data_IF_690714069598
#
_entry.id   IF_690714069598
#
_cell.length_a   1.000
_cell.length_b   1.000
_cell.length_c   1.000
_cell.angle_alpha   90.00
_cell.angle_beta   90.00
_cell.angle_gamma   90.00
#
_symmetry.space_group_name_H-M   'P 1'
#
loop_
_entity.id
_entity.type
_entity.pdbx_description
1 polymer ?
#
# COMPACT_ATOMS: atom_id res chain seq x y z
N UNK A 1 27.40 26.16 51.36
CA UNK A 1 25.86 26.74 51.09
C UNK A 1 25.56 25.75 49.92
N UNK A 2 24.08 25.58 50.77
CA UNK A 2 23.34 23.94 49.97
C UNK A 2 23.90 23.04 49.24
N UNK A 3 24.14 21.92 49.62
CA UNK A 3 23.67 20.38 49.06
C UNK A 3 21.84 20.14 48.86
N UNK A 4 21.43 20.28 47.94
CA UNK A 4 20.27 19.55 47.45
C UNK A 4 20.12 18.08 47.67
N UNK A 5 19.43 17.37 48.81
CA UNK A 5 18.97 15.98 48.79
C UNK A 5 17.46 16.08 48.32
N UNK A 6 17.11 15.58 47.07
CA UNK A 6 15.86 15.25 46.65
C UNK A 6 15.10 13.55 47.34
N UNK A 7 14.38 13.94 48.09
CA UNK A 7 13.84 12.90 49.18
C UNK A 7 12.88 11.67 48.29
N UNK A 8 13.14 10.72 49.17
CA UNK A 8 12.34 9.08 48.42
C UNK A 8 10.77 9.53 49.31
N UNK A 9 9.74 9.32 48.36
CA UNK A 9 8.36 9.28 49.20
C UNK A 9 7.08 9.41 47.59
N UNK A 10 6.60 8.21 47.34
CA UNK A 10 5.87 8.48 46.33
C UNK A 10 5.80 6.96 45.78
N UNK A 11 5.75 5.87 46.73
CA UNK A 11 4.89 4.50 45.74
C UNK A 11 3.89 4.13 46.43
N UNK A 12 3.50 4.55 45.11
CA UNK A 12 1.96 4.66 44.37
C UNK A 12 1.40 3.26 43.57
N UNK A 13 1.31 1.71 44.44
CA UNK A 13 0.83 1.01 44.46
C UNK A 13 -0.10 0.52 43.43
N UNK A 14 0.64 0.68 41.71
CA UNK A 14 -0.33 0.55 41.25
C UNK A 14 -0.70 -0.83 41.04
N UNK A 15 -1.99 -1.55 40.96
CA UNK A 15 -2.93 -2.51 41.18
C UNK A 15 -1.99 -3.33 39.82
N UNK A 16 -1.06 -4.95 40.27
CA UNK A 16 -0.79 -5.65 39.28
C UNK A 16 -1.65 -6.88 39.24
N UNK A 17 -3.23 -5.80 38.74
CA UNK A 17 -4.41 -6.94 38.13
C UNK A 17 -4.41 -6.45 36.32
N UNK A 18 -3.81 -6.75 35.93
CA UNK A 18 -2.63 -7.26 34.46
C UNK A 18 -1.58 -8.42 33.97
N UNK A 19 -1.69 -8.65 34.82
CA UNK A 19 -0.18 -9.58 35.22
C UNK A 19 -0.65 -10.79 33.78
N UNK A 20 -1.64 -11.06 33.08
CA UNK A 20 -1.98 -12.14 32.68
C UNK A 20 -2.05 -11.69 30.56
N UNK A 21 -1.43 -10.68 30.51
CA UNK A 21 -1.42 -10.76 29.41
C UNK A 21 -0.03 -11.28 28.41
N UNK A 22 -0.05 -12.09 27.88
CA UNK A 22 1.27 -12.76 27.26
C UNK A 22 1.81 -11.50 26.04
N UNK A 23 3.02 -11.07 26.83
CA UNK A 23 3.73 -9.70 26.18
C UNK A 23 3.80 -10.27 24.57
N UNK A 24 3.83 -11.22 24.63
CA UNK A 24 4.78 -12.32 23.12
C UNK A 24 3.19 -12.34 21.97
N UNK A 25 2.34 -12.01 22.93
CA UNK A 25 0.46 -11.92 22.19
C UNK A 25 0.86 -10.95 21.08
N UNK A 26 1.04 -9.68 21.41
CA UNK A 26 1.34 -8.55 20.43
C UNK A 26 2.59 -8.50 19.58
N UNK A 27 3.20 -9.22 20.04
CA UNK A 27 4.48 -9.61 18.76
C UNK A 27 4.11 -10.47 17.63
N UNK A 28 3.60 -11.84 18.33
CA UNK A 28 2.22 -12.72 17.34
C UNK A 28 1.72 -11.84 16.59
N UNK A 29 0.76 -10.54 16.60
CA UNK A 29 -0.15 -9.94 15.75
C UNK A 29 0.24 -9.14 15.20
N UNK A 30 1.84 -8.64 15.31
CA UNK A 30 2.86 -7.81 14.19
C UNK A 30 3.28 -8.42 13.29
N UNK A 31 3.63 -9.57 13.57
CA UNK A 31 4.04 -10.71 12.19
C UNK A 31 3.16 -10.54 10.91
N UNK A 32 4.12 -8.95 10.27
CA UNK A 32 4.05 -8.91 9.35
C UNK A 32 4.88 -9.85 7.85
N UNK A 33 5.81 -10.22 8.69
CA UNK A 33 7.10 -10.99 7.91
C UNK A 33 6.48 -12.63 7.30
N UNK A 34 4.96 -12.67 7.72
CA UNK A 34 4.34 -13.86 7.16
C UNK A 34 3.98 -13.08 5.99
N UNK A 35 3.64 -12.03 5.24
CA UNK A 35 3.65 -11.59 4.38
C UNK A 35 4.45 -11.19 3.68
N UNK A 36 5.77 -11.40 3.89
CA UNK A 36 7.04 -10.71 3.56
C UNK A 36 8.16 -11.73 3.12
N UNK A 37 7.69 -13.09 3.24
CA UNK A 37 8.60 -14.16 2.83
C UNK A 37 9.23 -13.78 1.08
N UNK A 38 9.99 -13.08 0.71
CA UNK A 38 10.71 -12.54 -0.64
C UNK A 38 12.06 -12.37 -0.32
N UNK A 39 12.97 -13.06 -0.94
CA UNK A 39 14.44 -13.04 -1.26
C UNK A 39 14.50 -11.06 -1.43
N UNK A 40 15.48 -10.32 -0.83
CA UNK A 40 15.95 -9.18 -0.75
C UNK A 40 16.37 -8.88 -2.50
N UNK A 41 17.49 -10.00 -2.86
CA UNK A 41 17.38 -9.51 -4.59
C UNK A 41 16.21 -9.92 -5.68
N UNK A 42 15.44 -10.87 -5.33
CA UNK A 42 14.23 -10.71 -6.05
C UNK A 42 13.41 -9.48 -5.77
N UNK A 43 13.19 -8.99 -4.55
CA UNK A 43 12.61 -7.90 -4.38
C UNK A 43 12.37 -6.80 -4.91
N UNK A 44 14.20 -6.44 -5.14
CA UNK A 44 14.96 -5.57 -5.91
C UNK A 44 14.56 -5.90 -7.12
N UNK A 45 14.67 -6.24 -7.72
CA UNK A 45 14.75 -6.69 -9.43
C UNK A 45 13.01 -6.09 -9.80
N UNK A 46 11.74 -6.84 -8.74
CA UNK A 46 10.78 -6.62 -9.29
C UNK A 46 10.93 -5.28 -8.82
N UNK A 47 10.80 -4.57 -7.91
CA UNK A 47 10.90 -3.37 -7.63
C UNK A 47 11.47 -2.23 -9.08
N UNK A 48 12.72 -2.44 -10.04
CA UNK A 48 13.20 -2.10 -10.79
C UNK A 48 12.25 -2.62 -12.29
N UNK A 49 11.79 -3.27 -12.52
CA UNK A 49 10.89 -4.16 -13.35
C UNK A 49 9.37 -3.59 -13.47
N UNK A 50 9.09 -3.32 -12.64
CA UNK A 50 7.85 -2.55 -12.05
C UNK A 50 8.00 -1.20 -12.48
N UNK A 51 8.82 -0.03 -11.73
CA UNK A 51 8.98 0.65 -12.05
C UNK A 51 9.36 1.41 -13.83
N UNK A 52 10.20 0.31 -14.49
CA UNK A 52 10.63 0.61 -15.71
C UNK A 52 9.18 0.31 -16.46
N UNK A 53 8.63 -0.55 -16.11
CA UNK A 53 7.46 -0.54 -17.30
C UNK A 53 6.77 0.46 -16.72
N UNK A 54 6.17 1.02 -15.51
CA UNK A 54 5.53 2.35 -14.87
C UNK A 54 5.83 3.72 -15.84
N UNK A 55 7.23 3.83 -15.91
CA UNK A 55 7.83 4.59 -16.16
C UNK A 55 7.56 4.91 -18.02
N UNK A 56 7.26 3.89 -18.31
CA UNK A 56 6.59 4.23 -19.91
C UNK A 56 5.32 4.56 -20.12
N UNK A 57 4.45 3.56 -19.22
CA UNK A 57 3.01 2.98 -18.93
C UNK A 57 2.21 4.76 -18.25
N UNK A 58 2.87 5.25 -17.97
CA UNK A 58 2.52 7.07 -16.77
C UNK A 58 2.66 7.81 -17.91
N UNK A 59 3.57 8.13 -18.27
CA UNK A 59 3.87 8.60 -19.86
C UNK A 59 2.57 8.88 -21.03
N UNK A 60 2.04 7.54 -20.85
CA UNK A 60 1.30 7.17 -21.93
C UNK A 60 -0.22 7.69 -21.63
N UNK A 61 -0.20 7.25 -20.08
CA UNK A 61 -1.45 6.96 -19.91
C UNK A 61 -1.83 8.89 -19.54
N UNK A 62 -1.14 9.86 -19.58
CA UNK A 62 -0.94 11.40 -19.31
C UNK A 62 -1.42 11.66 -20.89
N UNK A 63 -0.58 10.86 -21.98
CA UNK A 63 -0.75 11.86 -22.96
C UNK A 63 -2.04 11.17 -23.66
N UNK A 64 -2.62 9.86 -23.35
CA UNK A 64 -4.22 9.49 -23.55
C UNK A 64 -5.42 10.26 -22.87
N UNK A 65 -4.95 10.93 -21.88
CA UNK A 65 -5.93 11.35 -20.96
C UNK A 65 -5.98 12.91 -21.62
N UNK A 66 -4.95 13.14 -21.68
CA UNK A 66 -5.45 14.70 -22.55
C UNK A 66 -5.74 14.78 -24.18
N UNK A 67 -5.40 13.49 -25.04
CA UNK A 67 -6.31 13.55 -26.09
C UNK A 67 -7.76 13.26 -25.74
N UNK A 68 -8.20 12.64 -24.94
CA UNK A 68 -9.86 12.54 -24.29
C UNK A 68 -9.92 14.20 -23.63
N UNK A 69 -9.19 15.19 -23.67
CA UNK A 69 -9.76 16.35 -22.88
C UNK A 69 -11.13 16.88 -23.68
N UNK A 70 -11.57 17.04 -24.56
CA UNK A 70 -12.67 17.19 -24.79
C UNK A 70 -13.59 16.05 -25.48
N UNK A 71 -13.00 15.04 -25.66
CA UNK A 71 -14.04 14.14 -25.91
C UNK A 71 -15.24 13.77 -24.69
N UNK A 72 -16.37 13.35 -25.28
CA UNK A 72 -17.85 13.32 -24.41
C UNK A 72 -18.08 11.80 -24.56
N UNK A 73 -18.88 11.35 -23.26
CA UNK A 73 -18.83 9.73 -23.02
C UNK A 73 -18.84 8.80 -23.86
N UNK A 74 -19.79 9.03 -24.80
CA UNK A 74 -19.57 7.82 -26.21
C UNK A 74 -18.04 7.49 -26.35
N UNK A 75 -17.53 8.40 -26.91
CA UNK A 75 -16.00 8.88 -27.51
C UNK A 75 -15.12 8.19 -26.63
N UNK A 76 -15.05 8.42 -25.26
CA UNK A 76 -14.56 7.63 -24.32
C UNK A 76 -14.52 6.59 -24.15
N UNK A 77 -15.95 5.89 -24.19
CA UNK A 77 -16.28 4.34 -24.11
C UNK A 77 -15.71 3.54 -25.34
N UNK A 78 -16.00 4.43 -26.53
CA UNK A 78 -15.48 3.50 -28.03
C UNK A 78 -13.89 3.38 -27.62
N UNK A 79 -13.29 4.29 -26.89
CA UNK A 79 -11.61 4.55 -27.02
C UNK A 79 -11.19 3.04 -25.80
N UNK A 80 -11.89 3.41 -24.88
CA UNK A 80 -11.52 1.99 -23.97
C UNK A 80 -12.11 0.65 -24.47
N UNK A 81 -13.07 0.86 -25.59
CA UNK A 81 -13.31 -0.97 -26.40
C UNK A 81 -12.38 -1.56 -26.90
N UNK A 82 -11.02 -0.75 -27.24
CA UNK A 82 -10.42 -0.98 -27.88
C UNK A 82 -9.39 -2.67 -27.26
N UNK A 83 -9.87 -3.76 -26.95
CA UNK A 83 -9.33 -4.63 -25.94
C UNK A 83 -8.20 -5.00 -25.70
N UNK A 84 -6.82 -4.56 -26.83
CA UNK A 84 -5.57 -4.20 -26.55
C UNK A 84 -5.35 -3.09 -25.45
N UNK A 85 -6.23 -1.99 -25.39
CA UNK A 85 -6.10 -0.61 -24.78
C UNK A 85 -6.75 -0.78 -22.89
N UNK A 86 -7.86 -1.22 -23.46
CA UNK A 86 -8.25 -2.36 -22.35
C UNK A 86 -7.35 -2.81 -21.19
N UNK A 87 -6.82 -3.66 -21.83
CA UNK A 87 -5.66 -4.76 -21.06
C UNK A 87 -4.76 -3.89 -20.91
N UNK A 88 -4.06 -3.42 -21.52
CA UNK A 88 -3.35 -2.65 -21.36
C UNK A 88 -3.48 -1.94 -19.37
N UNK A 89 -4.38 -0.42 -19.95
CA UNK A 89 -5.14 0.10 -19.05
C UNK A 89 -5.31 -0.92 -17.51
N UNK A 90 -5.31 -2.09 -17.61
CA UNK A 90 -6.22 -3.30 -16.54
C UNK A 90 -4.69 -3.48 -15.61
N UNK A 91 -3.33 -3.65 -16.76
CA UNK A 91 -2.16 -3.76 -16.72
C UNK A 91 -1.24 -3.22 -15.79
N UNK A 92 -1.61 -1.86 -16.05
CA UNK A 92 -0.98 -0.79 -15.39
C UNK A 92 -1.44 -0.37 -13.96
N UNK A 93 -2.46 -0.48 -14.13
CA UNK A 93 -3.05 -0.44 -12.24
C UNK A 93 -2.68 -1.84 -11.81
N UNK A 94 -2.87 -2.73 -12.23
CA UNK A 94 -2.22 -4.23 -11.25
C UNK A 94 -0.67 -3.94 -10.92
N UNK A 95 0.26 -3.60 -12.03
CA UNK A 95 1.32 -3.38 -11.80
C UNK A 95 1.61 -2.03 -10.92
N UNK A 96 1.02 -0.67 -11.29
CA UNK A 96 0.89 0.25 -9.57
C UNK A 96 1.00 0.05 -8.58
N UNK A 97 -0.04 -0.88 -8.71
CA UNK A 97 -1.03 -1.37 -6.72
C UNK A 97 0.92 -2.24 -6.77
N UNK A 98 1.15 -3.15 -7.55
CA UNK A 98 2.28 -4.14 -6.75
C UNK A 98 3.27 -3.72 -7.38
N UNK A 99 3.76 -2.45 -7.61
CA UNK A 99 4.94 -1.24 -7.13
C UNK A 99 4.87 -0.94 -5.81
N UNK A 100 3.54 -0.15 -5.86
CA UNK A 100 3.09 0.46 -4.11
C UNK A 100 3.44 -0.56 -3.16
N UNK A 101 2.79 -1.97 -3.60
CA UNK A 101 3.02 -2.84 -2.11
C UNK A 101 4.65 -3.08 -1.66
N UNK A 102 5.15 -3.28 -3.49
CA UNK A 102 7.07 -3.45 -2.74
C UNK A 102 7.55 -2.52 -1.99
N UNK A 103 7.25 -1.30 -2.20
CA UNK A 103 7.81 -0.22 -1.96
C UNK A 103 7.44 0.43 -0.46
N UNK A 104 6.16 -0.19 0.49
CA UNK A 104 5.61 -0.13 1.46
C UNK A 104 5.77 -1.01 2.36
N UNK A 105 6.42 -2.20 1.71
CA UNK A 105 7.23 -2.99 2.33
C UNK A 105 8.56 -2.59 2.94
N UNK A 106 9.18 -1.27 2.13
CA UNK A 106 11.01 -1.21 2.50
C UNK A 106 10.34 -0.32 3.31
N UNK A 107 9.67 0.42 3.21
CA UNK A 107 9.07 1.69 4.01
C UNK A 107 8.91 1.28 5.63
N UNK A 108 7.78 0.12 5.82
CA UNK A 108 7.79 0.08 7.09
C UNK A 108 8.80 -1.15 7.60
N UNK A 109 9.36 -2.27 6.60
CA UNK A 109 10.78 -2.33 7.40
C UNK A 109 11.77 -1.68 8.36
N UNK A 110 11.77 -0.49 7.33
CA UNK A 110 13.09 0.74 7.69
C UNK A 110 12.83 1.81 8.87
N UNK A 111 11.75 1.91 8.48
CA UNK A 111 11.04 3.24 9.07
C UNK A 111 10.17 3.24 10.35
N UNK A 112 9.04 1.74 10.06
CA UNK A 112 8.39 2.06 11.13
C UNK A 112 8.48 1.04 12.27
N UNK A 113 8.36 1.96 13.47
CA UNK A 113 8.40 1.38 14.60
C UNK A 113 7.26 1.00 15.18
N UNK A 114 6.27 2.08 15.38
CA UNK A 114 4.98 1.94 15.68
C UNK A 114 4.01 1.15 15.47
N UNK A 115 3.21 0.96 15.54
CA UNK A 115 2.09 -0.10 15.71
C UNK A 115 0.70 0.57 15.02
N UNK A 116 0.42 1.88 15.20
CA UNK A 116 -0.70 2.08 14.83
C UNK A 116 -0.56 2.67 13.29
N UNK A 117 0.58 3.10 13.30
CA UNK A 117 1.01 3.66 11.49
C UNK A 117 1.25 2.57 10.56
N UNK A 118 1.48 1.14 11.19
CA UNK A 118 1.34 0.15 10.21
C UNK A 118 0.53 -0.54 9.79
N UNK A 119 -0.82 -0.35 10.62
CA UNK A 119 -2.43 -0.65 10.93
C UNK A 119 -3.17 0.64 9.59
N UNK A 120 -2.33 1.69 9.99
CA UNK A 120 -3.27 2.78 8.87
C UNK A 120 -2.21 2.52 7.41
N UNK A 121 -1.36 2.24 6.94
CA UNK A 121 -0.65 1.78 5.55
C UNK A 121 -1.42 0.79 4.92
N UNK A 122 -1.66 -0.45 6.41
CA UNK A 122 -2.13 -1.43 5.44
C UNK A 122 -3.43 -1.24 5.15
N UNK A 123 -4.24 -0.67 5.98
CA UNK A 123 -5.65 -0.23 5.52
C UNK A 123 -5.89 0.64 4.09
N UNK A 124 -4.85 1.93 3.88
CA UNK A 124 -4.76 2.26 2.41
C UNK A 124 -4.38 1.50 1.83
N UNK A 125 -3.90 0.43 1.93
CA UNK A 125 -2.83 -0.30 0.56
C UNK A 125 -4.23 -1.40 0.49
N UNK A 126 -5.30 -1.38 1.54
CA UNK A 126 -6.53 -2.35 1.45
C UNK A 126 -7.48 -2.01 0.56
N UNK A 127 -7.99 -0.27 0.87
CA UNK A 127 -8.67 -0.03 0.00
C UNK A 127 -8.18 0.43 -1.43
N UNK A 128 -6.79 0.50 -1.55
CA UNK A 128 -6.55 0.79 -2.74
C UNK A 128 -6.82 -0.41 -3.68
N UNK A 129 -6.05 -1.69 -3.11
CA UNK A 129 -6.91 -3.34 -4.29
C UNK A 129 -8.45 -3.16 -3.81
N UNK A 130 -8.93 -2.32 -3.06
CA UNK A 130 -10.59 -2.55 -3.23
C UNK A 130 -10.89 -1.65 -4.68
N UNK A 131 -10.16 -0.45 -4.86
CA UNK A 131 -10.56 0.80 -5.75
C UNK A 131 -10.15 -0.05 -7.38
N UNK A 132 -8.71 -0.73 -7.41
CA UNK A 132 -8.54 -1.49 -8.22
C UNK A 132 -9.88 -2.61 -9.05
N UNK A 133 -10.10 -3.23 -7.89
CA UNK A 133 -11.49 -4.47 -8.38
C UNK A 133 -12.36 -3.50 -9.01
N UNK A 134 -13.25 -2.88 -8.49
CA UNK A 134 -13.58 -1.81 -8.66
C UNK A 134 -13.93 -1.46 -10.27
N UNK A 135 -12.24 -0.78 -10.21
CA UNK A 135 -12.18 -0.07 -11.54
C UNK A 135 -12.09 -1.70 -12.83
N UNK A 136 -11.51 -2.54 -12.49
CA UNK A 136 -11.30 -3.85 -13.56
C UNK A 136 -12.46 -4.11 -13.63
N UNK A 137 -13.03 -4.67 -12.90
CA UNK A 137 -15.12 -4.88 -12.68
C UNK A 137 -15.85 -3.78 -13.95
N UNK A 138 -15.35 -2.40 -13.71
CA UNK A 138 -15.87 -1.17 -14.93
C UNK A 138 -15.48 -1.39 -16.21
N UNK A 139 -13.93 -2.01 -16.37
CA UNK A 139 -13.54 -1.94 -17.02
C UNK A 139 -13.91 -3.54 -18.22
N UNK A 140 -14.10 -4.52 -17.38
CA UNK A 140 -14.76 -5.91 -18.16
C UNK A 140 -16.32 -5.43 -18.49
N UNK A 141 -17.24 -4.52 -17.97
CA UNK A 141 -18.24 -4.04 -18.00
C UNK A 141 -18.20 -3.19 -19.06
N UNK A 142 -17.30 -2.58 -19.25
CA UNK A 142 -17.53 -1.67 -20.93
C UNK A 142 -17.55 -2.31 -21.84
N UNK A 143 -16.04 -3.43 -21.65
CA UNK A 143 -16.15 -4.40 -23.00
C UNK A 143 -17.40 -5.42 -23.22
N UNK A 144 -18.44 -5.83 -22.38
CA UNK A 144 -19.31 -6.85 -22.75
C UNK A 144 -20.35 -6.03 -23.01
N UNK A 145 -20.54 -5.00 -22.46
CA UNK A 145 -21.83 -4.36 -23.15
C UNK A 145 -21.63 -3.39 -24.45
#
# INVERSE_FOLDING_TARGET
>A
MLGYRVGNGFKGRLPQRMAGANPNLFHKFTRLDLFMKMKPHHQWQLQRLTALFLSIALPFLGVFLLALKRADYNQVVMAVRNPALAAFLGVTIAVSLYHMALELKEIIRDYLRDSAAKVALGLTYSAAVGLMILTLYSLIGIMCR
#
